data_IF_841859125319
#
_entry.id   IF_841859125319
#
_cell.length_a   1.000
_cell.length_b   1.000
_cell.length_c   1.000
_cell.angle_alpha   90.00
_cell.angle_beta   90.00
_cell.angle_gamma   90.00
#
_symmetry.space_group_name_H-M   'P 1'
#
loop_
_entity.id
_entity.type
_entity.pdbx_description
1 polymer ?
#
# COMPACT_ATOMS: atom_id res chain seq x y z
N UNK A 1 -13.87 -13.42 22.73
CA UNK A 1 -12.14 -13.04 22.81
C UNK A 1 -12.80 -12.11 21.60
N UNK A 2 -12.82 -10.66 21.78
CA UNK A 2 -13.08 -9.66 20.77
C UNK A 2 -11.44 -9.18 19.97
N UNK A 3 -11.13 -9.95 18.67
CA UNK A 3 -9.84 -9.63 18.15
C UNK A 3 -9.86 -8.17 17.81
N UNK A 4 -9.30 -7.36 18.71
CA UNK A 4 -8.95 -5.68 18.02
C UNK A 4 -8.13 -5.90 17.00
N UNK A 5 -8.73 -6.27 15.64
CA UNK A 5 -8.29 -5.81 14.36
C UNK A 5 -8.46 -4.27 14.19
N UNK A 6 -7.42 -3.67 14.30
CA UNK A 6 -7.43 -2.36 13.49
C UNK A 6 -7.98 -2.72 12.30
N UNK A 7 -9.40 -1.99 11.84
CA UNK A 7 -9.82 -1.62 10.45
C UNK A 7 -9.61 -0.91 10.07
N UNK A 8 -8.63 -0.48 9.24
CA UNK A 8 -7.91 0.72 8.16
C UNK A 8 -8.58 1.99 7.42
N UNK A 9 -10.48 1.01 7.33
CA UNK A 9 -11.22 1.67 6.17
C UNK A 9 -12.44 2.00 7.46
N UNK A 10 -12.54 1.22 8.36
CA UNK A 10 -13.26 1.76 9.62
C UNK A 10 -13.45 2.54 11.09
N UNK A 11 -11.72 2.93 10.82
CA UNK A 11 -11.47 3.93 11.92
C UNK A 11 -12.68 5.44 11.44
N UNK A 12 -13.22 5.42 12.37
CA UNK A 12 -14.34 6.82 12.02
C UNK A 12 -13.42 7.85 11.86
N UNK A 13 -13.08 8.74 10.14
CA UNK A 13 -12.56 10.09 10.57
C UNK A 13 -13.76 10.66 10.90
N UNK A 14 -14.87 10.35 11.33
CA UNK A 14 -15.84 11.45 11.58
C UNK A 14 -16.57 10.78 13.06
N UNK A 15 -16.53 11.10 13.70
CA UNK A 15 -17.75 11.37 14.92
C UNK A 15 -17.38 12.35 16.47
N UNK A 16 -16.94 13.72 15.70
CA UNK A 16 -17.91 14.55 16.97
C UNK A 16 -17.95 15.87 16.16
N UNK A 17 -19.02 16.30 15.36
CA UNK A 17 -18.64 18.12 15.61
C UNK A 17 -19.64 19.05 16.52
N UNK A 18 -19.51 18.18 17.65
CA UNK A 18 -19.70 18.93 19.09
C UNK A 18 -18.51 19.71 19.50
N UNK A 19 -17.39 19.32 19.35
CA UNK A 19 -16.48 19.46 19.88
C UNK A 19 -15.54 20.93 19.58
N UNK A 20 -16.01 21.19 17.97
CA UNK A 20 -15.25 22.18 17.45
C UNK A 20 -15.79 23.75 18.22
N UNK A 21 -16.46 23.69 18.86
CA UNK A 21 -17.01 25.22 19.10
C UNK A 21 -16.50 25.27 20.85
N UNK A 22 -15.84 24.28 21.36
CA UNK A 22 -15.02 24.41 22.53
C UNK A 22 -13.46 25.11 22.28
N UNK A 23 -13.43 24.11 21.51
CA UNK A 23 -11.91 24.34 21.15
C UNK A 23 -11.18 25.18 20.76
N UNK A 24 -11.89 26.53 19.85
CA UNK A 24 -11.84 28.00 19.63
C UNK A 24 -11.47 28.63 20.69
N UNK A 25 -11.47 28.63 21.89
CA UNK A 25 -11.40 29.21 23.21
C UNK A 25 -9.91 28.96 24.08
N UNK A 26 -9.78 27.73 23.39
CA UNK A 26 -8.45 26.86 24.62
C UNK A 26 -7.07 27.23 23.96
N UNK A 27 -7.07 27.44 22.55
CA UNK A 27 -5.26 27.44 22.05
C UNK A 27 -5.18 28.84 21.31
N UNK A 28 -5.00 29.51 21.62
CA UNK A 28 -4.17 30.83 21.30
C UNK A 28 -2.94 30.55 20.24
N UNK A 29 -2.73 30.23 19.04
CA UNK A 29 -2.01 29.65 18.30
C UNK A 29 -1.92 29.78 17.13
N UNK A 30 -1.55 31.12 17.15
CA UNK A 30 -0.51 31.74 16.55
C UNK A 30 0.83 31.34 16.50
N UNK A 31 1.02 30.38 15.29
CA UNK A 31 2.32 29.43 16.15
C UNK A 31 3.64 30.55 15.40
N UNK A 32 4.17 30.78 16.44
CA UNK A 32 5.83 31.38 16.01
C UNK A 32 6.34 29.99 15.61
N UNK A 33 6.53 30.08 14.40
CA UNK A 33 7.10 29.01 13.03
C UNK A 33 8.57 28.33 14.23
N UNK A 34 7.99 27.02 14.74
CA UNK A 34 9.39 26.18 14.69
C UNK A 34 8.71 24.21 14.53
N UNK A 35 9.28 24.20 13.02
CA UNK A 35 8.57 23.36 12.32
C UNK A 35 9.51 22.38 12.28
N UNK A 36 9.70 21.42 13.71
CA UNK A 36 10.07 20.01 14.19
C UNK A 36 8.40 19.50 15.18
N UNK A 37 7.41 18.78 13.77
CA UNK A 37 6.68 18.12 14.14
C UNK A 37 6.89 16.74 14.69
N UNK A 38 7.65 16.65 16.09
CA UNK A 38 8.25 15.38 16.49
C UNK A 38 7.07 14.33 16.90
N UNK A 39 6.31 14.91 16.50
CA UNK A 39 5.28 14.04 16.89
C UNK A 39 3.99 14.19 14.88
N UNK A 40 3.60 12.87 15.13
CA UNK A 40 2.67 12.58 14.03
C UNK A 40 1.60 13.76 14.15
N UNK A 41 0.84 13.99 13.87
CA UNK A 41 -0.78 14.43 14.68
C UNK A 41 -1.74 13.20 14.05
N UNK A 42 -2.25 12.81 15.38
CA UNK A 42 -3.15 11.94 14.94
C UNK A 42 -4.11 12.07 13.83
N UNK A 43 -4.93 10.36 13.75
CA UNK A 43 -5.84 10.44 12.46
C UNK A 43 -6.81 11.54 12.65
N UNK A 44 -7.12 12.07 14.55
CA UNK A 44 -8.10 12.65 14.82
C UNK A 44 -7.52 14.24 14.45
N UNK A 45 -6.23 14.19 14.80
CA UNK A 45 -5.47 16.18 14.07
C UNK A 45 -5.45 15.92 12.58
N UNK A 46 -5.69 14.74 12.14
CA UNK A 46 -5.06 15.08 10.62
C UNK A 46 -7.17 15.62 10.31
N UNK A 47 -8.17 14.90 10.47
CA UNK A 47 -9.62 15.22 10.42
C UNK A 47 -10.37 16.34 10.54
N UNK A 48 -9.18 17.43 11.42
CA UNK A 48 -9.50 18.08 12.54
C UNK A 48 -9.20 19.01 11.18
N UNK A 49 -7.91 19.28 10.42
CA UNK A 49 -7.17 20.06 9.56
C UNK A 49 -7.59 19.67 8.38
N UNK A 50 -8.08 18.46 7.91
CA UNK A 50 -8.57 18.10 6.61
C UNK A 50 -10.23 19.20 6.62
N UNK A 51 -11.23 19.11 7.95
CA UNK A 51 -12.27 19.67 8.37
C UNK A 51 -12.15 21.41 7.80
N UNK A 52 -10.90 21.60 8.39
CA UNK A 52 -10.93 23.58 8.59
C UNK A 52 -10.50 23.74 7.37
N UNK A 53 -9.81 22.49 6.50
CA UNK A 53 -9.59 23.00 4.70
C UNK A 53 -10.66 22.96 3.91
N UNK A 54 -11.26 22.35 4.12
CA UNK A 54 -12.57 21.81 3.46
C UNK A 54 -14.18 22.01 4.34
N UNK A 55 -14.36 23.03 4.88
CA UNK A 55 -15.17 23.48 5.76
C UNK A 55 -16.74 23.17 5.73
N UNK A 56 -16.74 23.63 3.81
CA UNK A 56 -17.92 23.41 3.53
C UNK A 56 -17.95 22.70 2.35
N UNK A 57 -17.31 21.44 2.55
CA UNK A 57 -17.72 20.84 1.26
C UNK A 57 -16.94 19.25 1.40
N UNK A 58 -17.79 18.09 1.03
CA UNK A 58 -17.52 16.40 1.47
C UNK A 58 -16.46 16.18 0.35
N UNK A 59 -15.71 16.89 -0.17
CA UNK A 59 -14.84 15.95 -1.08
C UNK A 59 -14.09 15.33 -0.54
N UNK A 60 -13.35 14.75 0.58
CA UNK A 60 -13.00 13.86 1.28
C UNK A 60 -13.56 12.80 1.53
N UNK A 61 -14.58 13.19 1.83
CA UNK A 61 -15.72 11.75 2.21
C UNK A 61 -16.11 10.92 1.12
N UNK A 62 -15.94 11.96 -0.34
CA UNK A 62 -16.14 11.38 -1.62
C UNK A 62 -15.07 10.34 -1.84
N UNK A 63 -13.93 11.43 -1.64
CA UNK A 63 -12.90 10.59 -2.09
C UNK A 63 -12.48 9.03 -1.25
N UNK A 64 -13.04 9.63 0.30
CA UNK A 64 -12.88 7.91 0.66
C UNK A 64 -13.66 7.32 0.18
N UNK A 65 -15.30 7.51 -0.10
CA UNK A 65 -15.96 6.15 -0.69
C UNK A 65 -15.51 5.82 -1.91
N UNK A 66 -15.08 6.63 -3.04
CA UNK A 66 -14.20 6.41 -4.06
C UNK A 66 -13.26 5.43 -4.24
N UNK A 67 -11.97 5.45 -3.13
CA UNK A 67 -11.14 4.91 -2.95
C UNK A 67 -10.92 3.19 -2.10
N UNK A 68 -12.44 3.37 -1.16
CA UNK A 68 -12.73 2.10 -0.88
C UNK A 68 -12.62 1.35 -1.90
N UNK A 69 -12.25 -0.02 -1.48
CA UNK A 69 -12.09 -1.26 -2.48
C UNK A 69 -12.34 -2.48 -1.40
N UNK A 70 -12.74 -2.31 0.05
CA UNK A 70 -13.72 -3.54 0.79
C UNK A 70 -15.04 -3.84 0.49
N UNK A 71 -16.08 -2.69 -0.24
CA UNK A 71 -17.19 -2.95 -0.84
C UNK A 71 -17.81 -3.45 -2.16
N UNK A 72 -18.60 -4.58 -1.98
CA UNK A 72 -18.79 -5.12 -3.68
C UNK A 72 -19.07 -3.81 -4.63
N UNK A 73 -18.65 -3.94 -5.73
CA UNK A 73 -19.05 -2.84 -7.05
C UNK A 73 -20.82 -3.31 -7.29
N UNK A 74 -21.15 -2.01 -7.33
CA UNK A 74 -22.84 -1.93 -7.67
C UNK A 74 -23.06 -2.62 -9.15
N UNK A 75 -23.35 -3.55 -9.60
CA UNK A 75 -23.70 -4.10 -11.22
C UNK A 75 -25.15 -3.28 -11.64
N UNK A 76 -25.30 -2.82 -12.52
CA UNK A 76 -26.88 -2.44 -13.24
C UNK A 76 -27.14 -3.98 -14.25
N UNK A 77 -28.50 -4.51 -13.39
CA UNK A 77 -28.96 -5.69 -13.89
C UNK A 77 -30.17 -5.34 -14.77
N UNK A 78 -30.17 -4.46 -15.71
CA UNK A 78 -31.12 -3.88 -16.99
C UNK A 78 -30.81 -5.11 -18.36
N UNK A 79 -31.33 -6.79 -18.41
CA UNK A 79 -31.44 -7.92 -19.68
C UNK A 79 -31.68 -6.67 -20.62
N UNK A 80 -31.81 -6.29 -21.48
CA UNK A 80 -32.17 -6.12 -23.25
C UNK A 80 -33.35 -7.07 -23.45
N UNK A 81 -34.51 -6.66 -23.79
CA UNK A 81 -35.44 -7.64 -25.00
C UNK A 81 -34.83 -8.39 -26.01
N UNK A 82 -34.84 -9.97 -25.42
CA UNK A 82 -34.19 -10.60 -26.81
C UNK A 82 -33.03 -10.89 -26.41
N UNK A 83 -31.91 -10.59 -25.00
CA UNK A 83 -31.13 -10.80 -24.61
C UNK A 83 -31.23 -12.48 -24.20
N UNK A 84 -30.26 -13.01 -24.24
CA UNK A 84 -30.32 -14.74 -23.87
C UNK A 84 -29.15 -14.30 -22.42
N UNK A 85 -30.03 -15.49 -21.34
CA UNK A 85 -29.72 -15.38 -20.35
C UNK A 85 -27.80 -15.48 -19.93
N UNK A 86 -27.43 -16.71 -21.10
CA UNK A 86 -25.99 -16.32 -20.99
C UNK A 86 -24.74 -15.53 -21.65
N UNK A 87 -25.53 -14.53 -22.74
CA UNK A 87 -24.16 -13.73 -22.96
C UNK A 87 -25.17 -12.57 -22.25
N UNK A 88 -26.51 -12.22 -21.35
CA UNK A 88 -26.35 -11.12 -20.27
C UNK A 88 -25.27 -11.56 -18.92
N UNK A 89 -25.36 -12.81 -18.75
CA UNK A 89 -24.26 -13.85 -17.74
C UNK A 89 -22.44 -12.94 -17.91
N UNK A 90 -22.59 -13.12 -19.58
CA UNK A 90 -20.96 -13.08 -19.91
C UNK A 90 -21.24 -11.55 -20.08
N UNK A 91 -21.57 -11.00 -20.48
CA UNK A 91 -21.81 -8.94 -20.49
C UNK A 91 -21.38 -8.22 -18.59
N UNK A 92 -22.06 -9.61 -18.20
CA UNK A 92 -21.85 -8.80 -16.80
C UNK A 92 -20.76 -9.54 -15.85
N UNK A 93 -20.11 -10.22 -16.40
CA UNK A 93 -18.94 -10.62 -16.09
C UNK A 93 -17.51 -9.85 -16.56
N UNK A 94 -17.67 -9.36 -17.88
CA UNK A 94 -17.17 -8.55 -18.49
C UNK A 94 -17.02 -7.29 -17.93
N UNK A 95 -18.33 -6.71 -17.46
CA UNK A 95 -18.09 -5.09 -17.01
C UNK A 95 -17.83 -5.05 -15.62
N UNK A 96 -17.85 -6.55 -14.97
CA UNK A 96 -17.64 -6.84 -12.97
C UNK A 96 -15.72 -6.81 -13.44
N UNK A 97 -15.17 -7.23 -14.17
CA UNK A 97 -13.53 -7.12 -14.49
C UNK A 97 -13.43 -5.67 -14.92
N UNK A 98 -13.91 -4.99 -15.78
CA UNK A 98 -13.43 -3.55 -16.01
C UNK A 98 -13.49 -3.04 -14.40
N UNK A 99 -14.67 -3.24 -13.77
CA UNK A 99 -14.36 -2.36 -12.27
C UNK A 99 -13.77 -2.90 -11.62
N UNK A 100 -13.74 -4.26 -11.61
CA UNK A 100 -12.22 -4.90 -10.72
C UNK A 100 -10.98 -4.60 -11.05
N UNK A 101 -10.54 -4.09 -12.37
CA UNK A 101 -9.61 -3.95 -12.68
C UNK A 101 -9.22 -2.01 -12.45
N UNK A 102 -10.56 -1.36 -12.19
CA UNK A 102 -10.37 -0.19 -11.41
C UNK A 102 -10.17 -0.23 -9.82
N UNK A 103 -10.59 -1.21 -8.87
CA UNK A 103 -10.58 -1.46 -7.95
C UNK A 103 -8.98 -1.72 -7.75
N UNK A 104 -8.11 -2.27 -8.46
CA UNK A 104 -6.87 -2.31 -8.01
C UNK A 104 -6.39 -1.65 -8.59
N UNK A 105 -6.30 -0.32 -9.10
CA UNK A 105 -5.82 0.45 -9.51
C UNK A 105 -5.91 1.70 -7.82
N UNK A 106 -7.20 1.50 -7.09
CA UNK A 106 -7.30 2.55 -6.13
C UNK A 106 -6.29 2.58 -4.66
N UNK A 107 -5.64 0.98 -4.66
CA UNK A 107 -4.60 1.22 -3.90
C UNK A 107 -3.57 2.54 -4.11
N UNK A 108 -3.33 3.05 -5.24
CA UNK A 108 -2.47 3.95 -5.65
C UNK A 108 -3.01 5.32 -4.59
N UNK A 109 -4.17 6.01 -4.87
CA UNK A 109 -5.04 6.92 -4.16
C UNK A 109 -5.06 6.86 -2.91
N UNK A 110 -5.06 5.66 -2.12
CA UNK A 110 -5.22 5.22 -0.85
C UNK A 110 -3.90 5.76 -0.23
N UNK A 111 -2.99 5.40 -0.91
CA UNK A 111 -1.00 5.20 -0.84
C UNK A 111 -1.17 7.04 -0.77
N UNK A 112 -1.56 7.77 -1.35
CA UNK A 112 -1.50 9.26 -1.33
C UNK A 112 -2.15 9.98 -0.21
N UNK A 113 -3.73 9.51 0.01
CA UNK A 113 -4.37 10.09 1.06
C UNK A 113 -3.97 10.40 2.41
N UNK A 114 -3.63 8.50 2.24
CA UNK A 114 -3.36 8.18 4.13
C UNK A 114 -1.65 8.23 4.35
N UNK A 115 -0.97 8.27 3.48
CA UNK A 115 0.54 8.51 3.69
C UNK A 115 1.14 8.87 4.79
N UNK A 116 1.68 8.28 5.85
CA UNK A 116 2.45 8.40 7.08
C UNK A 116 1.50 8.81 8.00
N UNK A 117 0.56 8.46 7.64
CA UNK A 117 -1.20 8.98 8.54
C UNK A 117 -1.54 8.41 9.73
N UNK A 118 -0.82 7.09 10.05
CA UNK A 118 -1.70 5.99 11.14
C UNK A 118 -0.69 5.65 12.03
N UNK A 119 -1.05 6.05 13.09
CA UNK A 119 -0.16 5.67 14.30
C UNK A 119 -0.25 4.23 14.95
N UNK A 120 0.69 3.35 14.68
CA UNK A 120 0.18 2.10 15.10
C UNK A 120 1.35 1.40 16.58
N UNK A 121 0.30 1.07 17.45
CA UNK A 121 0.77 0.25 18.50
C UNK A 121 1.22 -0.94 17.90
N UNK A 122 2.54 -1.25 18.47
CA UNK A 122 3.63 -2.99 18.17
C UNK A 122 2.49 -3.72 18.47
N UNK A 123 2.09 -3.76 19.69
CA UNK A 123 0.98 -5.09 20.10
C UNK A 123 0.23 -5.33 19.42
N UNK A 124 -0.53 -4.48 18.21
CA UNK A 124 -1.02 -5.07 17.57
C UNK A 124 -0.87 -5.77 16.26
N UNK A 125 -1.77 -6.46 15.58
CA UNK A 125 -1.40 -7.01 14.22
C UNK A 125 -1.84 -6.04 12.99
N UNK A 126 -0.86 -6.18 12.28
CA UNK A 126 -1.38 -4.94 11.30
C UNK A 126 -2.14 -5.95 10.30
N UNK A 127 -3.01 -5.46 10.25
CA UNK A 127 -4.50 -5.58 9.74
C UNK A 127 -4.77 -5.68 8.15
N UNK A 128 -4.03 -6.06 6.82
CA UNK A 128 -4.27 -5.39 5.80
C UNK A 128 -5.48 -5.62 5.27
N UNK A 129 -6.39 -4.99 4.83
CA UNK A 129 -8.12 -5.04 4.22
C UNK A 129 -7.93 -5.75 2.71
N UNK A 130 -8.41 -6.66 2.62
CA UNK A 130 -8.37 -7.37 1.45
C UNK A 130 -9.03 -6.76 0.05
N UNK A 131 -8.78 -6.48 -0.91
CA UNK A 131 -9.63 -6.03 -1.90
C UNK A 131 -11.05 -6.84 -2.22
N UNK A 132 -11.81 -6.07 -2.16
CA UNK A 132 -13.01 -7.28 -3.05
C UNK A 132 -13.24 -6.92 -4.34
N UNK A 133 -13.41 -8.18 -5.13
CA UNK A 133 -13.57 -8.23 -6.71
C UNK A 133 -14.99 -8.77 -7.14
N UNK A 134 -15.83 -9.00 -5.68
CA UNK A 134 -17.23 -9.38 -6.18
C UNK A 134 -18.00 -8.23 -6.38
N UNK A 135 -18.42 -8.27 -7.72
CA UNK A 135 -19.75 -7.58 -7.54
C UNK A 135 -21.03 -7.73 -6.91
N UNK A 136 -22.10 -6.79 -6.73
CA UNK A 136 -23.34 -7.14 -6.37
C UNK A 136 -24.99 -6.23 -7.53
N UNK A 137 -25.36 -7.43 -8.15
CA UNK A 137 -26.47 -6.81 -8.80
C UNK A 137 -27.51 -5.87 -7.97
N UNK A 138 -27.88 -5.02 -8.30
CA UNK A 138 -29.29 -4.00 -8.29
C UNK A 138 -30.20 -4.50 -9.27
N UNK A 139 -31.78 -4.35 -8.26
CA UNK A 139 -32.01 -4.47 -6.98
C UNK A 139 -31.81 -5.57 -5.96
N UNK A 140 -32.11 -6.65 -6.84
CA UNK A 140 -31.92 -8.55 -6.29
C UNK A 140 -30.78 -8.61 -5.44
N UNK A 141 -29.55 -7.93 -5.41
CA UNK A 141 -28.56 -7.92 -4.49
C UNK A 141 -27.70 -9.79 -4.36
N UNK A 142 -28.03 -10.07 -5.80
CA UNK A 142 -27.06 -10.98 -6.32
C UNK A 142 -25.67 -10.82 -6.28
N UNK A 143 -25.39 -11.62 -6.05
CA UNK A 143 -23.58 -11.60 -6.03
C UNK A 143 -22.99 -12.23 -7.37
N UNK A 144 -22.36 -11.31 -7.82
CA UNK A 144 -21.64 -11.84 -9.02
C UNK A 144 -20.23 -11.72 -8.71
N UNK A 145 -19.59 -12.59 -9.20
CA UNK A 145 -18.39 -13.24 -9.08
C UNK A 145 -17.53 -13.54 -10.93
N UNK A 146 -16.17 -13.55 -10.84
CA UNK A 146 -15.13 -13.35 -11.86
C UNK A 146 -14.82 -14.90 -11.72
N UNK A 147 -15.40 -15.54 -13.20
CA UNK A 147 -15.12 -17.08 -12.98
C UNK A 147 -13.06 -17.13 -13.31
N UNK A 148 -12.66 -17.45 -12.34
CA UNK A 148 -10.68 -17.64 -12.21
C UNK A 148 -10.60 -18.61 -13.12
N UNK A 149 -11.53 -19.74 -13.80
CA UNK A 149 -10.88 -21.11 -14.18
C UNK A 149 -10.66 -20.72 -15.81
N UNK A 150 -11.54 -19.72 -16.43
CA UNK A 150 -11.26 -19.49 -18.02
C UNK A 150 -10.82 -18.17 -18.37
N UNK A 151 -10.07 -17.98 -17.08
CA UNK A 151 -9.43 -16.09 -16.99
C UNK A 151 -8.00 -16.21 -17.75
N UNK A 152 -7.21 -15.28 -18.44
CA UNK A 152 -5.87 -15.43 -18.96
C UNK A 152 -4.89 -15.12 -18.08
N UNK A 153 -3.91 -15.59 -18.67
CA UNK A 153 -3.02 -15.48 -17.40
C UNK A 153 -2.30 -13.96 -16.97
N UNK A 154 -2.34 -13.43 -18.10
CA UNK A 154 -2.16 -11.72 -17.96
C UNK A 154 -2.93 -11.15 -16.80
N UNK A 155 -4.44 -11.75 -16.97
CA UNK A 155 -5.28 -10.95 -16.00
C UNK A 155 -5.22 -11.36 -14.95
N UNK A 156 -4.83 -12.72 -14.42
CA UNK A 156 -4.45 -13.35 -13.10
C UNK A 156 -3.48 -12.53 -12.47
N UNK A 157 -2.01 -12.33 -13.50
CA UNK A 157 -0.95 -11.13 -13.15
C UNK A 157 -1.30 -10.19 -12.42
N UNK A 158 -2.43 -9.15 -13.07
CA UNK A 158 -2.82 -7.91 -12.79
C UNK A 158 -3.12 -7.79 -11.22
N UNK A 159 -4.57 -9.27 -11.16
CA UNK A 159 -5.05 -9.15 -9.80
C UNK A 159 -3.81 -9.31 -8.75
N UNK A 160 -2.63 -10.45 -9.14
CA UNK A 160 -1.11 -10.28 -7.79
C UNK A 160 -1.01 -9.19 -7.83
N UNK A 161 -0.37 -8.35 -8.86
CA UNK A 161 0.00 -6.78 -8.71
C UNK A 161 -0.86 -6.12 -8.14
N UNK A 162 -2.46 -6.04 -8.13
CA UNK A 162 -3.36 -5.13 -7.25
C UNK A 162 -2.86 -5.67 -5.84
N UNK A 163 -3.47 -7.07 -5.39
CA UNK A 163 -2.78 -6.99 -3.78
C UNK A 163 -1.61 -6.49 -3.32
N UNK A 164 -0.91 -7.33 -4.11
CA UNK A 164 0.97 -6.66 -3.66
C UNK A 164 0.90 -4.94 -3.63
N UNK A 165 0.27 -3.92 -4.38
CA UNK A 165 0.10 -2.78 -4.34
C UNK A 165 -0.94 -2.24 -3.29
N UNK A 166 -2.09 -2.89 -2.61
CA UNK A 166 -2.71 -3.22 -1.62
C UNK A 166 -2.04 -2.86 -0.27
N UNK A 167 -1.34 -4.41 -0.33
CA UNK A 167 -0.07 -4.23 0.85
C UNK A 167 0.88 -2.62 1.01
N UNK A 168 1.11 -2.39 -0.34
CA UNK A 168 2.38 -1.41 -0.46
C UNK A 168 1.36 -0.47 0.46
N UNK A 169 -0.03 0.14 0.05
CA UNK A 169 -0.43 1.17 0.36
C UNK A 169 -1.12 1.29 1.68
N UNK A 170 -1.43 -0.31 2.01
CA UNK A 170 -1.54 -0.20 3.70
C UNK A 170 0.10 0.20 4.58
N UNK A 171 1.03 -0.32 3.93
CA UNK A 171 2.23 -0.30 4.89
C UNK A 171 2.62 1.51 4.79
N UNK A 172 2.76 1.90 3.65
CA UNK A 172 2.42 3.26 3.64
C UNK A 172 2.01 4.33 4.09
N UNK A 173 0.95 3.45 4.46
CA UNK A 173 0.01 4.71 5.65
C UNK A 173 0.70 4.56 6.92
N UNK A 174 1.27 3.57 7.62
CA UNK A 174 2.46 3.82 8.62
C UNK A 174 3.15 4.43 8.35
N UNK A 175 3.50 5.01 10.01
CA UNK A 175 4.47 6.36 9.88
C UNK A 175 5.69 5.91 9.55
N UNK A 176 6.64 6.98 9.02
CA UNK A 176 8.04 7.02 8.64
C UNK A 176 8.87 6.40 9.54
N UNK A 177 10.37 6.30 9.20
CA UNK A 177 11.28 6.08 10.23
C UNK A 177 11.78 7.75 10.53
N UNK A 178 11.13 8.59 10.13
CA UNK A 178 11.71 9.93 10.63
C UNK A 178 10.79 10.02 11.90
N UNK A 179 9.63 9.37 11.89
CA UNK A 179 8.67 9.75 13.20
C UNK A 179 8.66 8.95 14.20
N UNK A 180 8.77 7.11 13.52
CA UNK A 180 8.74 6.81 14.81
C UNK A 180 9.78 5.46 14.70
N UNK A 181 10.37 4.88 15.50
CA UNK A 181 10.93 3.24 15.20
C UNK A 181 10.48 2.54 15.85
N UNK A 182 9.98 1.55 14.56
CA UNK A 182 9.62 0.23 15.01
C UNK A 182 10.56 -0.96 15.54
N UNK A 183 9.59 -1.46 16.20
CA UNK A 183 10.19 -3.15 16.60
C UNK A 183 10.70 -3.78 15.64
N UNK A 184 12.12 -4.55 15.38
CA UNK A 184 12.42 -5.45 13.93
C UNK A 184 11.41 -6.63 13.84
N UNK A 185 11.34 -6.93 15.53
CA UNK A 185 10.25 -8.77 15.85
C UNK A 185 9.11 -8.52 14.71
N UNK A 186 8.22 -6.93 15.18
CA UNK A 186 7.77 -6.78 14.75
C UNK A 186 7.23 -6.22 13.55
N UNK A 187 8.01 -5.68 12.74
CA UNK A 187 8.26 -5.74 10.98
C UNK A 187 7.99 -7.41 10.84
N UNK A 188 8.45 -8.08 11.07
CA UNK A 188 8.92 -9.70 10.62
C UNK A 188 7.80 -10.33 10.68
N UNK A 189 6.69 -10.00 11.61
CA UNK A 189 5.59 -10.67 12.21
C UNK A 189 4.61 -9.61 10.79
N UNK A 190 4.64 -8.41 10.56
CA UNK A 190 3.70 -7.68 9.53
C UNK A 190 3.78 -8.61 8.56
N UNK A 191 5.22 -9.58 8.16
CA UNK A 191 4.70 -9.79 6.89
C UNK A 191 4.41 -11.31 7.38
N UNK A 192 4.89 -12.42 7.85
CA UNK A 192 4.56 -13.49 8.32
C UNK A 192 3.15 -13.89 8.69
N UNK A 193 2.44 -12.82 9.07
CA UNK A 193 0.94 -13.09 9.52
C UNK A 193 -0.29 -12.54 8.45
N UNK A 194 0.75 -11.73 7.52
CA UNK A 194 -0.51 -11.78 6.68
C UNK A 194 -1.30 -12.95 5.85
N UNK A 195 -2.09 -13.05 5.41
CA UNK A 195 -3.38 -13.99 4.54
C UNK A 195 -2.41 -14.59 3.61
N UNK A 196 -2.62 -13.27 2.66
CA UNK A 196 -1.47 -13.35 1.21
C UNK A 196 0.02 -12.93 1.67
N UNK A 197 0.37 -13.93 0.96
CA UNK A 197 2.00 -13.85 0.85
C UNK A 197 2.75 -12.26 -0.21
N UNK A 198 1.73 -12.68 -0.85
CA UNK A 198 1.94 -11.23 -2.08
C UNK A 198 2.10 -10.06 -1.82
N UNK A 199 0.42 -9.87 -0.41
CA UNK A 199 -0.07 -8.44 -0.07
C UNK A 199 1.11 -8.72 1.35
N UNK A 200 1.40 -9.69 2.01
CA UNK A 200 2.74 -9.29 2.91
C UNK A 200 4.65 -8.48 1.86
N UNK A 201 4.27 -9.16 1.01
CA UNK A 201 5.35 -8.94 -0.05
C UNK A 201 4.87 -6.99 -0.17
N UNK A 202 3.81 -6.86 -0.46
CA UNK A 202 3.59 -5.38 -0.91
C UNK A 202 4.15 -4.38 0.62
N UNK A 203 3.71 -5.04 1.67
CA UNK A 203 3.93 -4.71 3.22
C UNK A 203 5.49 -4.25 3.15
N UNK A 204 6.28 -5.36 2.90
CA UNK A 204 7.51 -4.86 2.76
C UNK A 204 8.34 -4.07 1.88
N UNK A 205 7.91 -4.12 0.95
CA UNK A 205 8.54 -3.04 0.11
C UNK A 205 8.25 -1.48 0.65
N UNK A 206 6.96 -1.36 1.05
CA UNK A 206 6.48 -0.02 2.01
C UNK A 206 7.56 -0.12 2.73
N UNK A 207 7.80 -1.04 3.64
CA UNK A 207 9.26 -0.60 5.10
C UNK A 207 10.20 -0.26 4.35
N UNK A 208 10.55 -0.51 3.12
CA UNK A 208 11.94 -0.02 2.18
C UNK A 208 11.49 1.57 1.75
N UNK A 209 10.42 1.81 1.42
CA UNK A 209 10.16 3.45 1.08
C UNK A 209 10.05 3.98 2.01
N UNK A 210 9.77 3.77 3.49
CA UNK A 210 9.40 4.55 4.58
C UNK A 210 10.74 4.30 5.36
N UNK A 211 12.02 3.51 4.80
CA UNK A 211 12.79 3.56 5.59
C UNK A 211 13.12 2.41 6.91
N UNK A 212 12.68 1.85 7.00
CA UNK A 212 11.92 0.70 7.96
C UNK A 212 12.59 -0.59 7.79
N UNK A 213 13.19 -0.62 6.51
CA UNK A 213 13.56 -2.09 5.65
C UNK A 213 15.58 -2.76 6.73
N UNK A 214 15.76 -1.48 7.26
CA UNK A 214 17.10 -1.30 7.49
C UNK A 214 17.06 -1.38 9.18
N UNK A 215 15.73 -1.61 9.77
CA UNK A 215 15.87 -1.96 10.85
C UNK A 215 16.27 -3.65 11.32
N UNK A 216 15.17 -4.54 9.61
CA UNK A 216 15.27 -5.74 10.05
C UNK A 216 16.47 -6.25 9.80
N UNK A 217 16.97 -7.67 10.41
CA UNK A 217 18.23 -8.18 10.21
C UNK A 217 18.56 -8.72 9.40
N UNK A 218 19.69 -8.13 8.68
CA UNK A 218 20.28 -9.03 7.24
C UNK A 218 19.82 -10.36 7.20
N UNK A 219 20.32 -11.24 8.05
CA UNK A 219 19.47 -12.55 8.54
C UNK A 219 18.18 -13.34 7.84
N UNK A 220 17.72 -12.06 8.30
CA UNK A 220 15.97 -12.54 8.19
C UNK A 220 15.55 -12.09 6.56
N UNK A 221 16.47 -10.83 5.75
CA UNK A 221 16.59 -10.69 5.07
C UNK A 221 16.93 -12.03 3.96
N UNK A 222 17.93 -12.20 4.36
CA UNK A 222 18.36 -13.19 3.53
C UNK A 222 17.60 -14.58 3.51
N UNK A 223 16.81 -14.65 4.30
CA UNK A 223 15.93 -16.33 4.95
C UNK A 223 15.21 -15.94 3.60
N UNK A 224 14.15 -14.55 3.92
CA UNK A 224 12.91 -14.12 3.10
C UNK A 224 13.47 -14.06 1.79
N UNK A 225 14.71 -14.11 1.23
CA UNK A 225 15.28 -13.50 -0.43
C UNK A 225 15.46 -15.11 -0.57
N UNK A 226 15.81 -16.08 0.41
CA UNK A 226 15.90 -18.01 0.21
C UNK A 226 14.52 -18.65 -0.11
N UNK A 227 13.57 -17.83 -0.21
CA UNK A 227 12.00 -18.43 -0.56
C UNK A 227 11.79 -18.10 -1.87
N UNK A 228 12.61 -17.57 -2.43
CA UNK A 228 12.41 -17.03 -3.94
C UNK A 228 10.51 -16.37 -4.52
N UNK A 229 9.92 -16.25 -3.78
CA UNK A 229 8.82 -15.64 -4.25
C UNK A 229 9.18 -14.33 -5.04
N UNK A 230 8.82 -14.40 -6.30
CA UNK A 230 9.16 -13.01 -7.34
C UNK A 230 8.88 -11.43 -6.39
N UNK A 231 7.76 -11.83 -6.15
CA UNK A 231 7.16 -10.38 -5.07
C UNK A 231 7.77 -10.15 -4.03
N UNK A 232 8.55 -10.95 -3.19
CA UNK A 232 9.00 -10.39 -2.06
C UNK A 232 10.43 -10.25 -2.15
N UNK A 233 10.76 -10.82 -2.70
CA UNK A 233 12.51 -10.56 -3.72
C UNK A 233 12.39 -9.64 -4.37
N UNK A 234 11.10 -8.62 -5.44
CA UNK A 234 11.40 -7.42 -6.13
C UNK A 234 11.13 -6.61 -4.95
N UNK A 235 10.25 -6.53 -4.17
CA UNK A 235 10.27 -5.68 -2.69
C UNK A 235 11.54 -5.55 -1.44
N UNK A 236 12.00 -6.35 -1.29
CA UNK A 236 12.98 -6.26 -0.44
C UNK A 236 14.54 -5.88 -1.44
N UNK A 237 14.88 -6.32 -2.29
CA UNK A 237 15.63 -5.68 -3.31
C UNK A 237 15.46 -3.91 -3.98
N UNK A 238 14.30 -3.84 -3.94
CA UNK A 238 14.37 -2.21 -4.30
C UNK A 238 14.10 -1.54 -3.08
N UNK A 239 13.21 -2.25 -2.18
CA UNK A 239 12.78 -0.98 -0.72
C UNK A 239 14.37 -1.20 0.01
N UNK A 240 15.47 -2.11 -0.18
CA UNK A 240 16.67 -1.78 0.36
C UNK A 240 17.62 -1.03 -1.00
N UNK A 241 17.29 -0.71 -1.83
CA UNK A 241 18.06 0.15 -2.93
C UNK A 241 17.77 1.55 -2.46
N UNK A 242 16.05 1.70 -2.50
CA UNK A 242 15.49 3.00 -1.88
C UNK A 242 16.29 3.33 -0.85
N UNK A 243 16.43 2.75 0.67
CA UNK A 243 16.85 3.38 1.55
C UNK A 243 18.58 3.65 1.81
N UNK A 244 19.16 2.96 1.11
CA UNK A 244 20.48 2.55 0.78
C UNK A 244 20.71 4.17 -0.18
N UNK A 245 19.86 4.69 -0.41
CA UNK A 245 20.24 5.33 -1.74
C UNK A 245 21.05 6.87 -0.86
N UNK A 246 22.43 6.65 -1.59
CA UNK A 246 23.18 8.16 -1.58
C UNK A 246 24.15 7.05 -0.70
N UNK A 247 24.16 6.20 0.54
CA UNK A 247 24.67 5.39 1.59
C UNK A 247 26.11 5.12 1.17
N UNK A 248 25.92 4.39 -0.35
CA UNK A 248 26.86 3.81 -1.05
C UNK A 248 27.17 1.76 -0.23
N UNK A 249 26.24 2.18 0.39
CA UNK A 249 26.69 0.56 1.39
C UNK A 249 26.90 -1.13 0.69
N UNK A 250 27.86 -1.60 0.75
CA UNK A 250 28.37 -3.09 0.12
C UNK A 250 27.40 -3.78 0.51
N UNK A 251 27.27 -4.20 1.29
CA UNK A 251 26.26 -5.06 2.02
C UNK A 251 24.63 -5.43 0.92
N UNK A 252 24.30 -4.09 0.81
CA UNK A 252 23.09 -4.31 0.02
C UNK A 252 23.60 -4.53 -1.63
N UNK A 253 24.59 -3.70 -2.30
CA UNK A 253 25.27 -3.98 -3.38
C UNK A 253 25.71 -5.21 -3.86
N UNK A 254 25.96 -5.77 -3.07
CA UNK A 254 26.39 -7.11 -2.39
C UNK A 254 25.24 -8.07 -3.07
N UNK A 255 23.99 -7.55 -2.58
CA UNK A 255 22.67 -8.26 -2.47
C UNK A 255 21.97 -8.86 -4.05
N UNK A 256 22.49 -7.22 -4.50
CA UNK A 256 21.41 -6.98 -5.50
C UNK A 256 22.01 -7.43 -6.61
N UNK A 257 23.45 -7.52 -6.50
CA UNK A 257 24.66 -7.85 -7.73
C UNK A 257 24.60 -9.37 -8.04
N UNK A 258 24.14 -10.06 -6.43
CA UNK A 258 24.00 -11.58 -6.72
C UNK A 258 23.22 -12.67 -7.91
N UNK A 259 24.07 -12.94 -8.73
CA UNK A 259 23.59 -13.41 -10.23
C UNK A 259 22.19 -14.30 -9.98
N UNK A 260 22.20 -15.21 -8.70
CA UNK A 260 20.50 -15.50 -8.40
C UNK A 260 19.62 -14.92 -8.78
N UNK A 261 19.48 -13.73 -9.14
CA UNK A 261 18.35 -12.67 -8.87
C UNK A 261 17.93 -11.56 -10.33
N UNK A 262 19.04 -12.07 -11.09
CA UNK A 262 19.25 -11.39 -12.20
C UNK A 262 17.87 -12.16 -13.53
N UNK A 263 17.72 -13.38 -13.49
CA UNK A 263 16.43 -13.39 -14.17
C UNK A 263 14.92 -12.84 -13.51
N UNK A 264 14.66 -12.67 -12.71
CA UNK A 264 13.78 -12.03 -11.88
C UNK A 264 13.52 -10.28 -12.21
N UNK A 265 14.95 -10.23 -12.61
CA UNK A 265 14.39 -8.26 -12.47
C UNK A 265 14.63 -7.99 -14.43
N UNK A 266 14.65 -8.99 -14.99
CA UNK A 266 15.17 -9.19 -16.69
C UNK A 266 13.61 -9.84 -17.52
N UNK A 267 12.78 -8.77 -17.48
CA UNK A 267 12.11 -8.70 -18.44
C UNK A 267 11.98 -7.15 -18.95
N UNK A 268 12.25 -5.99 -18.04
CA UNK A 268 12.18 -5.07 -18.41
C UNK A 268 13.94 -4.19 -18.27
N UNK A 269 14.42 -4.47 -17.28
CA UNK A 269 16.10 -3.86 -17.10
C UNK A 269 17.19 -4.83 -17.73
N UNK A 270 17.30 -4.18 -19.66
CA UNK A 270 18.50 -4.42 -20.00
C UNK A 270 20.00 -4.55 -19.28
N UNK A 271 20.61 -5.16 -18.32
CA UNK A 271 21.81 -4.96 -18.18
C UNK A 271 22.75 -3.75 -18.04
N UNK A 272 22.24 -2.88 -19.29
CA UNK A 272 23.40 -2.23 -19.23
C UNK A 272 23.15 -0.63 -18.53
N UNK A 273 21.50 -0.66 -18.00
CA UNK A 273 21.25 0.66 -17.08
C UNK A 273 21.94 0.75 -16.06
N UNK A 274 21.85 -0.32 -15.29
CA UNK A 274 22.66 -0.31 -14.09
C UNK A 274 23.88 -0.57 -13.59
N UNK A 275 25.05 -1.17 -14.66
CA UNK A 275 25.72 -0.58 -15.38
C UNK A 275 26.48 0.41 -15.08
N UNK A 276 25.58 1.38 -15.71
CA UNK A 276 26.03 2.90 -16.49
C UNK A 276 25.74 3.73 -14.95
N UNK A 277 24.77 3.57 -14.48
CA UNK A 277 24.87 4.75 -13.32
C UNK A 277 25.55 3.91 -12.44
N UNK A 278 26.44 3.07 -12.17
CA UNK A 278 26.97 2.52 -11.37
C UNK A 278 28.45 2.87 -11.61
N UNK A 279 29.13 3.03 -13.10
CA UNK A 279 30.23 3.04 -12.80
C UNK A 279 30.91 4.86 -13.25
N UNK A 280 30.01 5.74 -13.31
CA UNK A 280 29.49 6.87 -13.52
C UNK A 280 30.03 7.73 -12.34
N UNK A 281 29.03 7.26 -11.18
CA UNK A 281 29.33 7.35 -9.35
C UNK A 281 30.51 6.50 -8.76
N UNK A 282 31.19 5.72 -9.36
CA UNK A 282 32.19 5.42 -8.68
C UNK A 282 33.83 6.45 -9.30
N UNK A 283 33.02 6.79 -10.66
CA UNK A 283 34.64 7.55 -10.95
C UNK A 283 34.05 8.98 -10.32
N UNK A 284 33.34 9.49 -10.06
CA UNK A 284 33.48 10.78 -9.31
C UNK A 284 33.84 10.72 -7.98
N UNK A 285 33.50 9.78 -7.75
CA UNK A 285 33.70 9.53 -5.76
C UNK A 285 35.19 9.16 -5.66
N UNK A 286 36.17 8.46 -6.92
CA UNK A 286 37.76 8.52 -6.93
C UNK A 286 38.01 9.76 -6.84
N UNK A 287 37.31 10.71 -7.54
CA UNK A 287 38.54 11.86 -8.00
C UNK A 287 37.71 13.28 -6.42
N UNK A 288 37.28 13.03 -5.67
CA UNK A 288 36.37 13.57 -5.03
C UNK A 288 36.95 13.08 -3.24
N UNK A 289 38.40 12.71 -3.03
CA UNK A 289 38.94 12.60 -1.82
C UNK A 289 40.42 13.35 -2.37
N UNK A 290 40.85 13.91 -1.45
CA UNK A 290 42.01 14.76 -1.34
C UNK A 290 43.56 13.55 -0.52
#
# INVERSE_FOLDING_TARGET
>A
MPTHTVEYLALPIWRTIADLLRYEQDLGLSPSVNPKLRVPPSLDIQGLWAGRRFRHDLRLDNVAVMLDSQFQTLLPMKQRPNQLDADFREEQEQFLLSCSLRTLSQAFGRACVIYHCTPVSMDLKLHVSSLCLTGRGHPYHRVIDINNADMDATVMKMIDWGHFYNGVSHGLSLMGSEQISFDPMWLGLCYARQRDIITGAGVVYAFGLSGHINLINMYTIHEWLAKGDTYLVASILLGSAITARGTCDINVHKMEKSTRWLPLISPLCSQRLFSSCISTHWSNARHSSP
#
